data_IF_152116059728
#
_entry.id   IF_152116059728
#
_cell.length_a   1.000
_cell.length_b   1.000
_cell.length_c   1.000
_cell.angle_alpha   90.00
_cell.angle_beta   90.00
_cell.angle_gamma   90.00
#
_symmetry.space_group_name_H-M   'P 1'
#
loop_
_entity.id
_entity.type
_entity.pdbx_description
1 polymer ?
#
# COMPACT_ATOMS: atom_id res chain seq x y z
N UNK A 1 5.20 21.27 -2.04
CA UNK A 1 5.67 20.93 -3.40
C UNK A 1 7.06 20.77 -3.10
N UNK A 2 8.34 20.95 -2.34
CA UNK A 2 9.49 21.21 -2.18
C UNK A 2 9.58 19.36 -1.32
N UNK A 3 9.22 18.98 -0.40
CA UNK A 3 9.22 17.89 0.49
C UNK A 3 8.47 16.87 -0.34
N UNK A 4 7.95 16.71 -1.74
CA UNK A 4 7.53 15.50 -2.34
C UNK A 4 8.97 15.69 -3.63
N UNK A 5 9.57 16.48 -3.78
CA UNK A 5 10.63 16.54 -4.61
C UNK A 5 12.25 15.72 -3.97
N UNK A 6 11.76 16.03 -2.83
CA UNK A 6 13.09 15.69 -1.95
C UNK A 6 12.48 14.26 -1.75
N UNK A 7 11.72 13.96 -1.59
CA UNK A 7 10.83 12.48 -1.35
C UNK A 7 11.30 11.23 -2.63
N UNK A 8 11.16 12.03 -3.62
CA UNK A 8 11.14 11.39 -4.93
C UNK A 8 12.73 11.02 -5.05
N UNK A 9 13.46 12.09 -4.73
CA UNK A 9 14.89 12.13 -5.07
C UNK A 9 15.82 10.52 -3.98
N UNK A 10 15.26 11.08 -3.10
CA UNK A 10 14.95 9.97 -1.69
C UNK A 10 14.89 8.51 -2.22
N UNK A 11 13.76 8.05 -2.68
CA UNK A 11 13.69 7.02 -3.30
C UNK A 11 14.20 6.19 -4.65
N UNK A 12 14.82 7.43 -5.30
CA UNK A 12 15.71 7.22 -6.15
C UNK A 12 17.34 6.93 -5.94
N UNK A 13 17.41 8.00 -4.79
CA UNK A 13 18.88 7.56 -4.04
C UNK A 13 18.90 6.33 -3.31
N UNK A 14 17.60 5.81 -2.86
CA UNK A 14 17.32 4.64 -2.32
C UNK A 14 18.03 3.48 -3.54
N UNK A 15 17.27 3.50 -4.73
CA UNK A 15 17.47 2.52 -5.64
C UNK A 15 18.89 2.20 -5.90
N UNK A 16 19.44 3.42 -6.28
CA UNK A 16 21.21 3.40 -6.62
C UNK A 16 21.96 2.74 -5.46
N UNK A 17 21.82 3.07 -4.02
CA UNK A 17 22.53 2.74 -2.86
C UNK A 17 22.04 1.26 -3.02
N UNK A 18 21.29 0.80 -2.64
CA UNK A 18 20.84 -0.57 -2.70
C UNK A 18 20.81 -1.70 -3.98
N UNK A 19 21.78 -1.43 -5.26
CA UNK A 19 21.69 -1.60 -6.72
C UNK A 19 22.28 -2.98 -6.25
N UNK A 20 23.00 -3.14 -5.74
CA UNK A 20 23.68 -4.53 -6.27
C UNK A 20 22.55 -5.29 -5.05
N UNK A 21 22.38 -5.19 -3.82
CA UNK A 21 21.49 -5.89 -2.99
C UNK A 21 20.68 -6.44 -4.02
N UNK A 22 19.57 -5.56 -4.44
CA UNK A 22 18.41 -5.61 -5.10
C UNK A 22 19.16 -6.66 -6.79
N UNK A 23 19.52 -6.70 -7.04
CA UNK A 23 20.21 -7.38 -7.84
C UNK A 23 20.00 -8.90 -7.69
N UNK A 24 20.23 -9.10 -6.81
CA UNK A 24 20.65 -10.38 -6.12
C UNK A 24 19.82 -11.16 -6.75
N UNK A 25 20.04 -12.80 -7.37
CA UNK A 25 19.12 -13.60 -7.71
C UNK A 25 19.09 -15.31 -7.21
N UNK A 26 18.07 -15.47 -7.23
CA UNK A 26 17.71 -17.25 -6.38
C UNK A 26 17.27 -17.76 -7.47
N UNK A 27 17.67 -19.04 -7.51
CA UNK A 27 17.15 -20.60 -7.91
C UNK A 27 16.07 -20.85 -6.88
N UNK A 28 14.34 -21.19 -7.98
CA UNK A 28 13.39 -21.19 -7.27
C UNK A 28 13.80 -23.06 -7.44
N UNK A 29 12.51 -23.82 -6.99
CA UNK A 29 12.11 -25.23 -6.89
C UNK A 29 12.29 -25.51 -8.25
N UNK A 30 12.23 -25.36 -8.98
CA UNK A 30 12.07 -25.46 -11.01
C UNK A 30 13.42 -25.05 -11.59
N UNK A 31 14.21 -24.61 -11.19
CA UNK A 31 15.81 -24.45 -11.30
C UNK A 31 16.00 -22.88 -11.99
N UNK A 32 14.31 -22.08 -11.89
CA UNK A 32 14.27 -21.04 -12.82
C UNK A 32 15.22 -20.03 -11.89
N UNK A 33 16.38 -18.81 -12.36
CA UNK A 33 16.50 -17.76 -11.85
C UNK A 33 15.53 -16.69 -11.24
N UNK A 34 15.38 -16.13 -10.15
CA UNK A 34 14.30 -14.92 -10.25
C UNK A 34 15.03 -13.97 -9.60
N UNK A 35 14.74 -12.98 -9.41
CA UNK A 35 15.00 -12.00 -8.41
C UNK A 35 15.02 -12.32 -7.18
N UNK A 36 16.01 -12.35 -6.43
CA UNK A 36 15.43 -12.56 -4.66
C UNK A 36 14.74 -11.64 -3.95
N UNK A 37 15.08 -10.08 -4.29
CA UNK A 37 14.15 -9.03 -3.54
C UNK A 37 12.82 -8.70 -4.86
N UNK A 38 11.87 -9.50 -4.95
CA UNK A 38 10.90 -9.74 -6.08
C UNK A 38 9.97 -8.33 -6.25
N UNK A 39 9.46 -8.83 -4.80
CA UNK A 39 8.48 -7.98 -3.99
C UNK A 39 8.81 -6.66 -3.78
N UNK A 40 9.75 -6.16 -3.00
CA UNK A 40 10.78 -4.50 -3.10
C UNK A 40 10.97 -3.89 -4.27
N UNK A 41 11.09 -5.05 -5.40
CA UNK A 41 11.60 -4.51 -6.67
C UNK A 41 10.25 -3.88 -7.14
N UNK A 42 9.18 -4.82 -7.04
CA UNK A 42 7.39 -4.78 -7.40
C UNK A 42 7.23 -3.39 -6.84
N UNK A 43 7.20 -3.27 -5.53
CA UNK A 43 6.63 -1.71 -4.69
C UNK A 43 7.68 -1.04 -5.41
N UNK A 44 9.09 -0.64 -5.18
CA UNK A 44 9.45 0.30 -6.33
C UNK A 44 8.98 0.93 -7.33
N UNK A 45 9.02 -0.28 -8.50
CA UNK A 45 8.12 -0.42 -9.87
C UNK A 45 6.98 0.21 -9.56
N UNK A 46 5.78 0.16 -8.62
CA UNK A 46 4.63 0.54 -9.05
C UNK A 46 5.00 2.19 -8.20
N UNK A 47 5.41 2.33 -7.30
CA UNK A 47 5.68 3.88 -6.88
C UNK A 47 6.21 4.78 -8.23
N UNK A 48 7.63 4.44 -8.99
CA UNK A 48 7.58 4.78 -9.73
C UNK A 48 6.74 5.17 -11.15
N UNK A 49 5.92 3.87 -11.08
CA UNK A 49 4.59 4.42 -12.12
C UNK A 49 3.96 5.46 -12.02
N UNK A 50 3.51 5.50 -10.56
CA UNK A 50 3.01 6.33 -10.01
C UNK A 50 3.54 7.99 -9.84
N UNK A 51 4.69 7.98 -9.86
CA UNK A 51 5.64 9.60 -10.27
C UNK A 51 5.43 9.73 -11.53
N UNK A 52 5.82 8.43 -12.91
CA UNK A 52 5.90 9.11 -13.96
C UNK A 52 4.67 9.51 -14.65
N UNK A 53 3.34 8.86 -13.69
CA UNK A 53 1.92 9.45 -13.93
C UNK A 53 1.35 11.04 -13.10
N UNK A 54 2.34 11.40 -12.56
CA UNK A 54 2.01 12.56 -11.99
C UNK A 54 0.84 12.31 -10.59
N UNK A 55 0.57 11.04 -10.70
CA UNK A 55 -0.53 10.50 -9.43
C UNK A 55 0.11 10.75 -7.55
N UNK A 56 1.27 10.25 -7.55
CA UNK A 56 1.71 10.10 -6.45
C UNK A 56 1.43 11.18 -5.42
N UNK A 57 1.65 12.39 -5.79
CA UNK A 57 1.47 13.76 -4.64
C UNK A 57 0.48 14.56 -5.60
N UNK A 58 -0.58 13.81 -5.77
CA UNK A 58 -1.87 14.48 -6.51
C UNK A 58 -2.16 15.43 -5.82
N UNK A 59 -2.70 15.11 -4.47
CA UNK A 59 -3.36 15.80 -3.20
C UNK A 59 -2.79 17.06 -2.97
N UNK A 60 -1.24 17.07 -3.71
CA UNK A 60 -0.73 18.52 -2.80
C UNK A 60 -0.66 19.64 -4.25
N UNK A 61 -1.72 19.34 -4.85
CA UNK A 61 -1.65 20.35 -6.32
C UNK A 61 -3.07 21.24 -5.75
N UNK A 62 -2.82 22.25 -5.25
CA UNK A 62 -3.76 23.32 -4.90
C UNK A 62 -4.78 23.46 -5.95
N UNK A 63 -4.02 23.56 -6.90
CA UNK A 63 -4.90 23.96 -8.40
C UNK A 63 -6.19 22.64 -8.86
N UNK A 64 -5.95 21.48 -8.27
CA UNK A 64 -7.16 20.58 -8.37
C UNK A 64 -8.31 21.15 -8.23
N UNK A 65 -8.90 21.02 -9.30
CA UNK A 65 -10.18 21.05 -9.42
C UNK A 65 -10.93 19.99 -9.67
N UNK A 66 -11.02 18.96 -9.08
CA UNK A 66 -12.35 17.80 -8.83
C UNK A 66 -13.55 17.90 -9.72
N UNK A 67 -13.65 17.32 -10.46
CA UNK A 67 -14.88 16.96 -11.30
C UNK A 67 -16.20 16.92 -10.71
N UNK A 68 -16.05 15.66 -9.57
CA UNK A 68 -16.79 14.99 -9.12
C UNK A 68 -16.24 15.34 -7.43
N UNK A 69 -16.89 15.15 -6.12
CA UNK A 69 -16.34 14.93 -5.05
C UNK A 69 -15.79 13.71 -5.15
N UNK A 70 -14.32 13.75 -4.48
CA UNK A 70 -13.51 12.30 -4.21
C UNK A 70 -14.54 11.39 -4.13
N UNK A 71 -14.24 9.94 -4.42
CA UNK A 71 -15.65 9.21 -3.56
C UNK A 71 -14.87 8.37 -2.18
N UNK A 72 -15.12 8.62 -1.25
CA UNK A 72 -14.45 7.96 -0.31
C UNK A 72 -14.32 6.51 -0.27
N UNK A 73 -12.88 6.12 -0.29
CA UNK A 73 -12.51 5.02 -0.62
C UNK A 73 -12.89 3.76 0.68
N UNK A 74 -12.60 4.33 1.71
CA UNK A 74 -13.43 3.23 2.85
C UNK A 74 -14.58 3.41 2.55
N UNK A 75 -15.31 1.86 2.62
CA UNK A 75 -16.65 1.94 2.15
C UNK A 75 -17.68 2.49 3.79
N UNK A 76 -18.39 3.68 3.94
CA UNK A 76 -18.67 4.14 5.08
C UNK A 76 -19.51 3.09 5.85
N UNK A 77 -20.04 2.06 5.52
CA UNK A 77 -20.87 0.79 6.11
C UNK A 77 -19.39 -0.25 6.84
N UNK A 78 -18.21 0.10 6.17
CA UNK A 78 -17.32 -0.81 6.74
C UNK A 78 -16.88 -0.36 7.70
N UNK A 79 -16.32 1.34 7.54
CA UNK A 79 -15.21 1.56 8.46
C UNK A 79 -16.59 2.36 9.69
N UNK A 80 -17.37 2.51 9.56
CA UNK A 80 -18.23 3.04 10.54
C UNK A 80 -19.19 1.39 11.31
N UNK A 81 -20.50 1.29 10.58
CA UNK A 81 -21.24 0.66 11.30
C UNK A 81 -20.86 -0.97 11.58
N UNK A 82 -20.17 -1.72 10.23
CA UNK A 82 -19.46 -2.66 10.83
C UNK A 82 -18.90 -2.99 11.52
N UNK A 83 -17.35 -1.87 11.68
CA UNK A 83 -16.59 -1.84 12.71
C UNK A 83 -17.59 -2.22 13.91
N UNK A 84 -18.39 -1.37 14.34
CA UNK A 84 -18.84 -1.05 15.89
C UNK A 84 -19.14 -2.60 16.02
N UNK A 85 -20.56 -3.21 14.65
CA UNK A 85 -21.14 -4.18 14.94
C UNK A 85 -19.82 -5.55 14.98
N UNK A 86 -18.87 -5.50 14.24
CA UNK A 86 -17.59 -6.95 14.52
C UNK A 86 -16.93 -6.13 15.89
N UNK A 87 -16.93 -5.19 16.46
CA UNK A 87 -16.33 -5.07 17.93
C UNK A 87 -17.32 -5.65 18.74
N UNK A 88 -18.73 -5.40 19.03
CA UNK A 88 -19.27 -5.73 19.87
C UNK A 88 -19.38 -7.50 20.03
N UNK A 89 -19.46 -7.93 18.86
CA UNK A 89 -19.00 -9.58 18.54
C UNK A 89 -17.72 -10.23 19.29
N UNK A 90 -17.00 -9.25 18.93
CA UNK A 90 -16.19 -9.62 19.58
C UNK A 90 -15.39 -9.56 20.70
N UNK A 91 -16.21 -8.35 21.46
CA UNK A 91 -16.36 -8.23 23.11
C UNK A 91 -17.20 -9.22 23.85
N UNK A 92 -18.41 -9.53 23.36
CA UNK A 92 -19.46 -10.35 23.34
C UNK A 92 -18.87 -11.46 24.57
N UNK A 93 -19.18 -11.25 26.24
CA UNK A 93 -19.14 -12.59 27.10
C UNK A 93 -19.84 -13.68 26.84
N UNK A 94 -20.63 -13.78 26.54
CA UNK A 94 -21.79 -14.78 26.11
C UNK A 94 -21.47 -15.61 24.99
N UNK A 95 -20.57 -15.17 23.98
CA UNK A 95 -20.55 -15.61 22.69
C UNK A 95 -18.98 -16.78 22.84
N UNK A 96 -19.64 -18.19 21.90
CA UNK A 96 -18.35 -19.13 21.50
C UNK A 96 -17.34 -18.58 21.01
N UNK A 97 -15.74 -18.81 20.90
CA UNK A 97 -15.06 -18.34 20.74
C UNK A 97 -15.18 -18.22 19.07
N UNK A 98 -15.79 -19.35 18.24
CA UNK A 98 -15.36 -19.98 17.41
C UNK A 98 -16.26 -18.49 16.89
N UNK A 99 -17.32 -18.54 17.10
CA UNK A 99 -18.75 -17.10 16.70
C UNK A 99 -17.79 -15.85 16.53
N UNK A 100 -16.99 -15.75 17.44
CA UNK A 100 -16.01 -14.92 17.55
C UNK A 100 -14.61 -14.19 16.70
N UNK A 101 -14.70 -15.17 16.33
CA UNK A 101 -14.14 -15.32 15.25
C UNK A 101 -14.24 -14.90 13.72
N UNK A 102 -15.37 -15.37 13.14
CA UNK A 102 -16.06 -15.67 12.03
C UNK A 102 -16.66 -13.99 11.93
N UNK A 103 -16.65 -12.98 12.85
CA UNK A 103 -17.11 -11.58 12.88
C UNK A 103 -16.03 -10.71 12.53
N UNK A 104 -15.04 -11.22 11.88
CA UNK A 104 -13.53 -11.05 11.68
C UNK A 104 -13.60 -10.20 10.33
#
# INVERSE_FOLDING_TARGET
QEDAKIWIQRLFNWRVTFKEFLNEMTRDSNDNLRATHERLLKAYNSLVVLINTETIFRYLDETLVLDKECPRTNNPIEGGVNAQLRRLLRYHRGMSVEKRIKAV
#
